data_IF_697007161325
#
_entry.id   IF_697007161325
#
_cell.length_a   1.000
_cell.length_b   1.000
_cell.length_c   1.000
_cell.angle_alpha   90.00
_cell.angle_beta   90.00
_cell.angle_gamma   90.00
#
_symmetry.space_group_name_H-M   'P 1'
#
loop_
_entity.id
_entity.type
_entity.pdbx_description
1 polymer ?
#
# COMPACT_ATOMS: atom_id res chain seq x y z
N UNK A 1 -7.09 -77.55 48.76
CA UNK A 1 -6.13 -77.64 49.23
C UNK A 1 -4.63 -77.87 48.74
N UNK A 2 -3.72 -76.69 49.26
CA UNK A 2 -2.54 -77.45 48.40
C UNK A 2 -2.32 -76.57 47.40
N UNK A 3 -1.08 -75.58 47.20
CA UNK A 3 0.32 -74.91 47.88
C UNK A 3 0.63 -73.61 47.61
N UNK A 4 0.84 -72.55 48.38
CA UNK A 4 2.54 -71.90 48.65
C UNK A 4 3.12 -71.27 47.87
N UNK A 5 3.33 -70.49 47.81
CA UNK A 5 4.34 -69.43 47.59
C UNK A 5 5.58 -69.29 47.17
N UNK A 6 6.23 -68.52 46.80
CA UNK A 6 7.96 -68.56 46.22
C UNK A 6 7.34 -67.95 45.09
N UNK A 7 7.86 -66.89 44.23
CA UNK A 7 9.03 -66.01 45.21
C UNK A 7 10.04 -65.36 43.75
N UNK A 8 10.77 -64.46 43.70
CA UNK A 8 12.02 -63.80 42.85
C UNK A 8 11.18 -62.89 41.80
N UNK A 9 11.07 -61.91 41.55
CA UNK A 9 11.48 -60.95 40.50
C UNK A 9 12.88 -60.37 41.66
N UNK A 10 13.73 -60.16 41.01
CA UNK A 10 13.94 -59.83 38.82
C UNK A 10 15.02 -58.58 38.77
N UNK A 11 16.04 -58.59 38.61
CA UNK A 11 17.38 -57.63 38.02
C UNK A 11 16.70 -56.26 38.59
N UNK A 12 18.34 -55.65 39.77
CA UNK A 12 18.33 -54.28 39.14
C UNK A 12 18.78 -54.29 38.17
N UNK A 13 18.66 -53.37 37.12
CA UNK A 13 19.68 -52.60 36.04
C UNK A 13 18.90 -51.37 35.95
N UNK A 14 19.96 -50.44 35.74
CA UNK A 14 19.65 -49.26 35.51
C UNK A 14 19.89 -48.25 34.49
N UNK A 15 18.44 -47.44 34.22
CA UNK A 15 18.51 -46.62 33.29
C UNK A 15 18.10 -45.29 33.84
N UNK A 16 19.18 -44.44 33.55
CA UNK A 16 19.38 -43.03 33.72
C UNK A 16 18.71 -42.64 32.68
N UNK A 17 17.57 -41.97 32.38
CA UNK A 17 16.96 -41.20 31.36
C UNK A 17 16.54 -39.94 31.54
N UNK A 18 17.89 -39.02 30.76
CA UNK A 18 17.65 -37.63 30.57
C UNK A 18 16.54 -37.58 29.73
N UNK A 19 15.85 -37.18 29.72
CA UNK A 19 14.15 -36.84 29.29
C UNK A 19 13.99 -34.91 29.45
N UNK A 20 14.92 -34.08 29.29
CA UNK A 20 14.43 -32.43 29.22
C UNK A 20 15.50 -32.23 27.66
N UNK A 21 14.27 -32.33 26.63
CA UNK A 21 15.40 -31.61 25.56
C UNK A 21 14.35 -31.33 24.69
N UNK A 22 13.56 -32.48 24.18
CA UNK A 22 12.79 -32.39 22.87
C UNK A 22 11.33 -31.22 22.94
N UNK A 23 11.21 -30.90 24.03
CA UNK A 23 9.80 -29.92 24.09
C UNK A 23 10.14 -28.35 23.56
N UNK A 24 10.80 -28.01 24.02
CA UNK A 24 11.73 -26.75 23.74
C UNK A 24 12.03 -26.43 22.62
N UNK A 25 12.61 -27.41 21.55
CA UNK A 25 13.24 -26.84 20.15
C UNK A 25 11.58 -26.70 19.23
N UNK A 26 10.78 -27.79 19.69
CA UNK A 26 9.67 -27.57 18.69
C UNK A 26 8.86 -26.68 18.76
N UNK A 27 8.35 -25.68 20.34
CA UNK A 27 7.83 -24.67 20.39
C UNK A 27 8.84 -23.74 20.22
N UNK A 28 9.96 -23.18 19.78
CA UNK A 28 10.80 -22.48 19.59
C UNK A 28 10.90 -22.61 17.61
N UNK A 29 10.77 -23.62 17.27
CA UNK A 29 10.65 -24.09 15.31
C UNK A 29 8.84 -23.42 14.90
N UNK A 30 7.99 -24.07 15.93
CA UNK A 30 6.58 -23.50 15.83
C UNK A 30 6.57 -21.84 15.90
N UNK A 31 7.03 -21.49 16.87
CA UNK A 31 7.60 -19.80 17.17
C UNK A 31 8.19 -19.10 16.21
N UNK A 32 8.85 -20.08 15.45
CA UNK A 32 9.61 -19.01 14.84
C UNK A 32 9.12 -18.95 12.86
N UNK A 33 8.70 -20.17 12.55
CA UNK A 33 7.38 -20.49 11.71
C UNK A 33 6.11 -19.14 11.42
N UNK A 34 5.35 -19.06 13.47
CA UNK A 34 4.19 -18.17 13.12
C UNK A 34 4.58 -16.61 13.14
N UNK A 35 6.04 -16.09 13.49
CA UNK A 35 6.73 -15.14 13.27
C UNK A 35 6.82 -14.66 11.55
N UNK A 36 7.46 -15.39 10.91
CA UNK A 36 7.47 -15.26 9.43
C UNK A 36 6.48 -14.96 9.20
N UNK A 37 4.96 -16.21 9.24
CA UNK A 37 4.09 -15.56 9.05
C UNK A 37 3.05 -14.90 8.85
N UNK A 38 3.33 -14.27 10.40
CA UNK A 38 2.86 -12.90 10.40
C UNK A 38 3.69 -11.59 9.95
N UNK A 39 4.57 -11.56 9.71
CA UNK A 39 5.53 -10.60 8.82
C UNK A 39 5.15 -10.66 7.78
N UNK A 40 4.90 -12.02 6.79
CA UNK A 40 4.06 -12.34 5.83
C UNK A 40 2.47 -11.52 5.61
N UNK A 41 1.75 -11.55 6.42
CA UNK A 41 0.63 -11.12 6.76
C UNK A 41 0.49 -9.72 6.77
N UNK A 42 1.24 -8.90 8.25
CA UNK A 42 1.45 -7.98 7.69
C UNK A 42 1.79 -7.02 6.80
N UNK A 43 3.13 -7.29 5.72
CA UNK A 43 3.30 -6.98 4.44
C UNK A 43 2.30 -6.80 3.33
N UNK A 44 1.14 -7.90 3.65
CA UNK A 44 0.03 -8.30 3.04
C UNK A 44 -0.95 -7.21 2.93
N UNK A 45 -0.96 -6.81 4.12
CA UNK A 45 -1.93 -5.83 4.96
C UNK A 45 -1.83 -4.54 4.20
N UNK A 46 -0.29 -4.44 5.06
CA UNK A 46 0.60 -2.56 4.59
C UNK A 46 0.00 -2.51 3.51
N UNK A 47 0.34 -3.56 2.34
CA UNK A 47 0.28 -3.18 1.27
C UNK A 47 -1.23 -3.20 0.40
N UNK A 48 -2.25 -3.33 1.20
CA UNK A 48 -3.74 -3.02 1.04
C UNK A 48 -4.34 -1.79 1.59
N UNK A 49 -3.98 -1.60 2.33
CA UNK A 49 -3.80 -0.02 3.48
C UNK A 49 -4.23 1.24 1.63
N UNK A 50 -5.53 1.94 1.69
CA UNK A 50 -5.51 3.09 0.61
C UNK A 50 -4.19 3.99 1.50
N UNK A 51 -3.20 4.40 0.78
CA UNK A 51 -2.00 4.87 1.43
C UNK A 51 -2.88 6.63 1.46
N UNK A 52 -2.12 7.59 2.39
CA UNK A 52 -2.83 9.09 2.51
C UNK A 52 -2.37 9.66 1.18
N UNK A 53 -1.12 9.28 0.35
CA UNK A 53 -1.15 10.00 -0.89
C UNK A 53 -0.69 8.95 -1.75
N UNK A 54 -0.85 9.34 -2.85
CA UNK A 54 -0.38 8.35 -4.45
C UNK A 54 0.93 8.92 -4.70
N UNK A 55 1.97 7.93 -4.81
CA UNK A 55 2.89 8.38 -5.93
C UNK A 55 2.93 8.09 -7.38
N UNK A 56 3.15 8.59 -8.61
CA UNK A 56 2.57 8.31 -9.76
C UNK A 56 3.70 8.91 -10.40
N UNK A 57 3.92 7.87 -11.87
CA UNK A 57 4.81 8.14 -12.26
C UNK A 57 4.29 7.73 -13.73
N UNK A 58 4.94 9.32 -14.87
CA UNK A 58 4.54 9.63 -15.83
C UNK A 58 4.82 7.89 -16.62
N UNK A 59 3.58 7.76 -17.49
CA UNK A 59 4.08 6.31 -18.88
C UNK A 59 3.84 5.11 -17.79
N UNK A 60 3.24 5.21 -16.37
CA UNK A 60 3.29 3.71 -15.66
C UNK A 60 1.85 3.72 -15.55
N UNK A 61 0.93 2.62 -16.28
CA UNK A 61 -0.14 2.06 -16.35
C UNK A 61 -0.80 1.80 -15.27
N UNK A 62 -0.29 2.42 -13.99
CA UNK A 62 -0.45 1.77 -12.72
C UNK A 62 -1.58 2.44 -12.13
N UNK A 63 -2.36 1.99 -11.20
CA UNK A 63 -3.57 2.62 -10.54
C UNK A 63 -3.27 2.40 -8.53
N UNK A 64 -3.38 3.79 -8.04
CA UNK A 64 -3.10 3.49 -6.85
C UNK A 64 -4.37 4.15 -6.15
N UNK A 65 -4.77 3.70 -5.19
CA UNK A 65 -5.98 3.81 -3.85
C UNK A 65 -5.68 5.19 -3.08
N UNK A 66 -6.11 6.54 -3.41
CA UNK A 66 -5.83 7.35 -1.96
C UNK A 66 -7.42 7.47 -1.22
N UNK A 67 -7.23 7.26 0.15
CA UNK A 67 -7.98 7.80 1.37
C UNK A 67 -7.64 8.66 1.96
N UNK A 68 -8.83 9.29 2.29
CA UNK A 68 -9.23 10.70 3.10
C UNK A 68 -9.35 10.59 4.12
N UNK A 69 -9.38 9.07 5.26
CA UNK A 69 -10.53 8.99 5.95
C UNK A 69 -12.01 9.20 5.64
N UNK A 70 -12.38 9.83 5.14
CA UNK A 70 -14.14 10.02 4.31
C UNK A 70 -14.13 8.98 3.52
N UNK A 71 -13.58 9.00 2.51
CA UNK A 71 -13.43 8.05 1.41
C UNK A 71 -12.28 7.57 0.83
N UNK A 72 -12.36 6.75 -0.17
CA UNK A 72 -11.29 6.09 -1.29
C UNK A 72 -11.70 6.33 -2.40
N UNK A 73 -10.70 6.84 -3.24
CA UNK A 73 -11.02 6.86 -4.29
C UNK A 73 -9.37 5.76 -5.07
N UNK A 74 -9.48 5.64 -6.73
CA UNK A 74 -8.80 4.74 -7.61
C UNK A 74 -8.19 6.34 -8.19
N UNK A 75 -6.71 6.27 -8.04
CA UNK A 75 -5.82 7.43 -9.35
C UNK A 75 -4.76 6.84 -10.15
N UNK A 76 -5.06 6.88 -10.95
CA UNK A 76 -3.79 6.88 -12.13
C UNK A 76 -3.76 8.14 -13.46
N UNK A 77 -2.53 8.10 -13.95
CA UNK A 77 -1.78 9.20 -14.98
C UNK A 77 -2.64 8.32 -16.28
N UNK A 78 -3.21 9.07 -16.91
CA UNK A 78 -3.44 8.54 -18.64
C UNK A 78 -2.88 9.14 -19.40
N UNK A 79 -2.41 10.12 -19.37
CA UNK A 79 -1.97 10.95 -20.70
C UNK A 79 -0.87 12.08 -20.08
N UNK A 80 0.13 12.75 -20.63
CA UNK A 80 1.39 13.73 -20.51
C UNK A 80 1.73 14.04 -21.76
N UNK A 81 1.57 15.53 -22.01
CA UNK A 81 1.45 15.73 -23.09
C UNK A 81 2.15 17.15 -22.95
N UNK A 82 3.12 18.16 -23.48
CA UNK A 82 3.35 19.36 -23.69
C UNK A 82 2.14 20.86 -23.52
N UNK A 83 2.77 21.31 -23.05
CA UNK A 83 1.96 22.32 -22.75
C UNK A 83 2.94 23.65 -22.60
N UNK A 84 2.24 24.81 -23.17
CA UNK A 84 3.52 26.21 -23.07
C UNK A 84 4.12 26.76 -22.04
N UNK A 85 3.40 25.98 -20.58
CA UNK A 85 4.65 26.70 -19.55
C UNK A 85 5.00 24.74 -18.86
N UNK A 86 4.85 23.86 -19.14
CA UNK A 86 5.89 22.77 -18.56
C UNK A 86 4.56 21.32 -19.14
N UNK A 87 4.20 20.82 -18.66
CA UNK A 87 3.21 19.38 -19.18
C UNK A 87 1.69 19.82 -18.49
N UNK A 88 1.07 18.95 -19.37
CA UNK A 88 -0.19 18.64 -19.19
C UNK A 88 -0.46 17.46 -18.79
N UNK A 89 -1.22 17.33 -18.22
CA UNK A 89 -1.33 15.76 -17.15
C UNK A 89 -2.77 15.57 -17.54
N UNK A 90 -3.46 14.34 -17.83
CA UNK A 90 -4.85 13.97 -17.48
C UNK A 90 -4.26 12.81 -16.42
N UNK A 91 -5.45 13.08 -15.78
CA UNK A 91 -5.65 12.04 -14.33
C UNK A 91 -7.09 11.15 -15.35
N UNK A 92 -6.80 10.00 -14.30
CA UNK A 92 -7.93 9.07 -14.16
C UNK A 92 -8.76 8.71 -12.88
N UNK A 93 -9.50 9.48 -12.29
CA UNK A 93 -9.88 9.27 -10.94
C UNK A 93 -11.07 8.48 -10.80
N UNK A 94 -11.62 7.31 -9.94
CA UNK A 94 -12.54 6.66 -10.29
C UNK A 94 -12.84 7.09 -8.79
N UNK A 95 -14.23 7.00 -8.90
CA UNK A 95 -15.68 7.20 -7.40
C UNK A 95 -15.83 5.66 -7.41
N UNK A 96 -15.55 5.51 -6.62
CA UNK A 96 -16.29 3.81 -6.14
C UNK A 96 -17.50 4.04 -5.18
N UNK A 97 -17.90 5.14 -5.12
CA UNK A 97 -19.18 5.34 -3.90
C UNK A 97 -20.78 5.46 -4.85
N UNK A 98 -21.44 5.36 -4.04
CA UNK A 98 -22.60 5.23 -5.24
C UNK A 98 -23.28 7.07 -4.48
N UNK A 99 -22.83 7.84 -4.54
CA UNK A 99 -22.96 9.34 -4.56
C UNK A 99 -21.96 9.79 -5.27
N UNK A 100 -22.52 10.77 -5.67
CA UNK A 100 -21.44 12.10 -6.86
C UNK A 100 -20.78 13.41 -4.93
N UNK A 101 -19.57 12.83 -5.73
CA UNK A 101 -18.52 14.15 -4.95
C UNK A 101 -18.20 15.30 -5.70
N UNK A 102 -18.46 16.60 -5.21
CA UNK A 102 -18.91 17.75 -6.03
C UNK A 102 -17.98 18.35 -5.02
N UNK A 103 -18.03 19.39 -5.54
CA UNK A 103 -16.73 20.87 -5.05
C UNK A 103 -15.11 20.27 -4.84
N UNK A 104 -14.52 19.56 -5.75
CA UNK A 104 -13.35 18.92 -5.74
C UNK A 104 -12.09 19.81 -5.84
N UNK A 105 -11.01 19.65 -4.75
CA UNK A 105 -9.74 20.05 -4.62
C UNK A 105 -9.02 18.99 -4.84
N UNK A 106 -7.47 18.75 -5.35
CA UNK A 106 -6.25 18.18 -5.34
C UNK A 106 -5.50 18.47 -5.28
N UNK A 107 -4.74 18.26 -4.37
CA UNK A 107 -3.19 18.60 -3.87
C UNK A 107 -2.51 17.86 -4.65
N UNK A 108 -1.78 18.41 -5.57
CA UNK A 108 -0.90 17.65 -6.62
C UNK A 108 0.72 18.25 -5.77
N UNK A 109 1.65 17.36 -6.18
CA UNK A 109 3.19 17.65 -5.89
C UNK A 109 3.91 17.25 -6.97
N UNK A 110 4.82 17.91 -7.45
CA UNK A 110 5.60 16.64 -9.11
C UNK A 110 6.94 17.70 -8.84
N UNK A 111 7.63 17.17 -10.26
CA UNK A 111 8.98 17.58 -10.31
C UNK A 111 9.36 16.35 -11.58
N UNK A 112 11.05 16.57 -11.27
CA UNK A 112 11.72 15.62 -12.09
C UNK A 112 12.78 14.74 -11.21
N UNK A 113 12.93 13.80 -11.75
CA UNK A 113 13.59 12.68 -10.90
C UNK A 113 15.15 12.45 -11.13
N UNK A 114 16.23 11.98 -10.81
CA UNK A 114 17.25 11.86 -10.92
C UNK A 114 17.93 11.06 -12.04
N UNK A 115 18.83 9.99 -12.32
CA UNK A 115 19.03 9.07 -12.96
C UNK A 115 18.53 7.49 -12.16
N UNK A 116 18.29 7.56 -11.23
CA UNK A 116 18.16 6.36 -9.85
C UNK A 116 16.57 6.50 -9.94
N UNK A 117 15.63 7.72 -10.20
CA UNK A 117 14.42 7.72 -10.12
C UNK A 117 14.26 8.29 -8.38
N UNK A 118 15.02 8.78 -7.86
CA UNK A 118 15.32 10.00 -7.29
C UNK A 118 14.04 11.38 -7.07
N UNK A 119 13.44 11.49 -6.66
CA UNK A 119 12.83 13.21 -6.45
C UNK A 119 14.42 13.97 -6.60
N UNK A 120 14.04 15.22 -7.40
CA UNK A 120 15.08 16.24 -7.29
C UNK A 120 14.28 17.40 -6.85
N UNK A 121 14.99 17.58 -5.25
CA UNK A 121 14.25 18.48 -4.54
C UNK A 121 14.25 20.04 -4.88
N UNK A 122 14.75 20.19 -5.55
CA UNK A 122 14.95 21.94 -6.58
C UNK A 122 14.27 21.97 -7.73
N UNK A 123 13.03 20.86 -7.90
CA UNK A 123 12.28 20.85 -9.33
C UNK A 123 11.28 20.53 -8.54
N UNK A 124 10.67 20.44 -7.31
CA UNK A 124 9.67 20.32 -7.03
C UNK A 124 8.74 21.45 -6.73
N UNK A 125 7.61 21.47 -7.23
CA UNK A 125 6.40 22.30 -7.64
C UNK A 125 5.19 22.04 -6.60
N UNK A 126 4.74 22.97 -5.49
CA UNK A 126 2.81 21.94 -4.91
C UNK A 126 2.19 23.08 -5.79
N UNK A 127 0.95 22.17 -6.26
CA UNK A 127 -0.21 23.70 -6.21
C UNK A 127 -1.54 22.42 -6.12
N UNK A 128 -2.64 23.48 -5.52
CA UNK A 128 -3.92 22.72 -5.80
C UNK A 128 -4.97 23.10 -6.91
N UNK A 129 -5.29 22.05 -6.88
CA UNK A 129 -5.99 22.66 -7.94
C UNK A 129 -7.60 21.97 -8.11
N UNK A 130 -8.60 22.79 -8.98
CA UNK A 130 -9.83 22.27 -8.77
C UNK A 130 -10.00 21.25 -10.06
N UNK A 131 -11.08 20.03 -9.52
CA UNK A 131 -11.75 18.75 -10.20
C UNK A 131 -13.29 19.53 -10.77
N UNK A 132 -13.03 20.31 -12.29
CA UNK A 132 -14.20 20.08 -12.65
C UNK A 132 -15.33 19.45 -12.76
N UNK A 133 -16.48 20.19 -12.46
CA UNK A 133 -17.49 18.77 -12.79
C UNK A 133 -17.79 17.55 -11.78
N UNK A 134 -16.47 17.66 -10.81
CA UNK A 134 -16.75 16.77 -9.15
C UNK A 134 -16.48 15.14 -9.80
N UNK A 135 -16.62 14.46 -9.05
CA UNK A 135 -16.47 12.69 -9.31
C UNK A 135 -17.94 11.91 -10.06
N UNK A 136 -18.61 11.53 -10.37
CA UNK A 136 -19.57 11.10 -10.30
C UNK A 136 -19.68 9.59 -9.55
N UNK A 137 -20.70 9.39 -9.19
CA UNK A 137 -20.66 8.31 -8.45
C UNK A 137 -20.62 7.19 -9.23
N UNK A 138 -19.68 6.17 -8.86
CA UNK A 138 -19.30 4.53 -9.58
C UNK A 138 -18.75 4.80 -10.90
N UNK A 139 -17.83 6.14 -11.32
CA UNK A 139 -17.32 6.09 -12.36
C UNK A 139 -16.13 7.28 -12.27
N UNK A 140 -15.66 7.04 -13.57
CA UNK A 140 -14.11 7.66 -14.15
C UNK A 140 -14.68 9.14 -14.16
N UNK A 141 -14.00 10.10 -13.27
CA UNK A 141 -13.82 11.62 -14.36
C UNK A 141 -12.09 11.78 -14.62
N UNK A 142 -12.07 12.54 -15.84
CA UNK A 142 -10.95 13.09 -16.15
C UNK A 142 -10.20 14.39 -16.10
N UNK A 143 -9.61 14.89 -15.28
CA UNK A 143 -9.46 16.11 -15.52
C UNK A 143 -7.84 15.99 -15.47
N UNK A 144 -8.34 17.14 -16.22
CA UNK A 144 -6.62 17.97 -17.05
C UNK A 144 -6.00 18.77 -16.22
N UNK A 145 -4.56 18.67 -15.62
CA UNK A 145 -4.24 20.20 -15.12
C UNK A 145 -2.24 20.36 -15.94
N UNK A 146 -2.57 21.38 -15.83
CA UNK A 146 -1.22 21.65 -16.33
C UNK A 146 -0.23 22.13 -15.18
N UNK A 147 1.29 21.69 -15.12
CA UNK A 147 1.95 21.50 -14.28
C UNK A 147 3.12 22.24 -15.17
N UNK A 148 3.03 23.37 -14.43
CA UNK A 148 4.58 24.46 -14.82
C UNK A 148 5.52 24.13 -14.26
N UNK A 149 6.64 24.63 -15.37
CA UNK A 149 8.00 24.72 -15.41
C UNK A 149 8.63 23.08 -15.44
N UNK A 150 8.19 22.33 -15.44
CA UNK A 150 8.58 20.66 -15.94
C UNK A 150 7.97 20.50 -17.50
N UNK A 151 8.74 19.93 -18.14
CA UNK A 151 8.60 19.50 -19.17
C UNK A 151 8.38 18.27 -19.16
N UNK A 152 7.38 17.53 -20.44
CA UNK A 152 7.21 16.16 -20.14
C UNK A 152 8.14 14.98 -20.13
N UNK A 153 9.15 15.44 -20.81
CA UNK A 153 10.42 14.70 -20.96
C UNK A 153 11.39 14.53 -19.84
N UNK A 154 10.94 15.52 -18.73
CA UNK A 154 11.49 15.47 -17.17
C UNK A 154 10.59 15.26 -16.31
N UNK A 155 9.16 15.22 -16.43
CA UNK A 155 8.43 14.82 -14.94
C UNK A 155 9.19 13.54 -14.99
N UNK A 156 9.42 13.38 -13.72
CA UNK A 156 9.76 12.38 -13.38
C UNK A 156 8.82 12.10 -12.35
N UNK A 157 7.88 12.47 -11.56
CA UNK A 157 6.55 11.74 -10.77
C UNK A 157 5.78 13.09 -10.42
N UNK A 158 4.52 12.65 -10.36
CA UNK A 158 3.43 13.15 -9.66
C UNK A 158 2.86 12.34 -8.19
N UNK A 159 2.65 13.37 -7.29
CA UNK A 159 2.22 12.89 -6.07
C UNK A 159 1.02 13.58 -5.67
N UNK A 160 -0.35 12.93 -6.14
CA UNK A 160 -1.44 13.19 -5.32
C UNK A 160 -1.02 13.11 -3.44
N UNK A 161 -1.45 13.90 -2.81
CA UNK A 161 -1.16 14.50 -1.38
C UNK A 161 -2.77 14.36 -1.19
N UNK A 162 -3.70 14.88 -1.58
CA UNK A 162 -5.25 14.87 -0.90
C UNK A 162 -6.07 15.04 -2.38
N UNK A 163 -7.39 14.15 -1.73
CA UNK A 163 -8.48 14.94 -2.94
C UNK A 163 -9.45 15.36 -1.77
N UNK A 164 -9.78 16.30 -1.49
CA UNK A 164 -10.66 16.89 -1.03
C UNK A 164 -12.10 17.40 -1.68
N UNK A 165 -13.45 16.96 -1.27
CA UNK A 165 -14.87 16.92 -1.90
C UNK A 165 -16.33 17.26 -0.71
N UNK A 166 -16.58 17.64 -1.37
CA UNK A 166 -18.19 17.88 -0.47
C UNK A 166 -18.74 17.13 -1.29
N UNK A 167 -19.18 15.91 -0.21
CA UNK A 167 -20.52 14.96 -0.28
C UNK A 167 -21.75 15.77 -0.97
N UNK A 168 -22.61 15.13 -1.78
CA UNK A 168 -23.66 15.56 -2.16
C UNK A 168 -24.76 14.01 -1.95
N UNK A 169 -25.87 14.26 -1.22
CA UNK A 169 -26.79 13.45 -1.04
C UNK A 169 -27.72 12.98 -2.10
#
# INVERSE_FOLDING_TARGET
MRAVMLGVLGCLAACNDGGKGGSENVDIGIMKSRIEILEGRVSRLESRQPADYAFLRPGDKNWTWISNGAYSLRVGISNVAESGSGSKVRLDIQNPLAISLQDCEIDLLWGETDTAGTPVESSKHKKFFDIPGGLPPGDYAFPEFVLDDVPPKKLGFVTIRAIECRRTK
#
